data_IF_421317848218
#
_entry.id   IF_421317848218
#
_cell.length_a   1.000
_cell.length_b   1.000
_cell.length_c   1.000
_cell.angle_alpha   90.00
_cell.angle_beta   90.00
_cell.angle_gamma   90.00
#
_symmetry.space_group_name_H-M   'P 1'
#
loop_
_entity.id
_entity.type
_entity.pdbx_description
1 polymer ?
#
# COMPACT_ATOMS: atom_id res chain seq x y z
N UNK A 1 57.00 -4.53 -37.42
CA UNK A 1 55.86 -5.22 -37.38
C UNK A 1 55.86 -6.35 -36.40
N UNK A 2 54.57 -6.81 -36.13
CA UNK A 2 54.35 -7.70 -35.06
C UNK A 2 55.14 -7.92 -34.30
N UNK A 3 54.71 -7.45 -32.89
CA UNK A 3 55.06 -7.99 -31.00
C UNK A 3 54.66 -8.60 -30.86
N UNK A 4 54.84 -9.99 -30.00
CA UNK A 4 54.76 -10.94 -29.74
C UNK A 4 53.81 -10.47 -28.18
N UNK A 5 52.76 -10.63 -28.15
CA UNK A 5 51.84 -10.42 -26.71
C UNK A 5 51.92 -11.83 -26.46
N UNK A 6 52.84 -12.68 -25.28
CA UNK A 6 53.15 -13.16 -24.67
C UNK A 6 51.82 -13.18 -23.87
N UNK A 7 50.60 -14.47 -24.05
CA UNK A 7 49.26 -14.74 -23.13
C UNK A 7 49.94 -15.36 -21.94
N UNK A 8 50.05 -14.53 -20.73
CA UNK A 8 49.67 -15.21 -19.12
C UNK A 8 48.88 -15.75 -18.80
N UNK A 9 48.35 -16.90 -19.86
CA UNK A 9 46.94 -17.49 -19.33
C UNK A 9 47.59 -18.13 -17.60
N UNK A 10 47.09 -17.26 -17.02
CA UNK A 10 47.12 -17.51 -15.48
C UNK A 10 46.15 -18.91 -15.53
N UNK A 11 46.71 -20.37 -15.33
CA UNK A 11 46.39 -21.64 -14.99
C UNK A 11 46.23 -21.89 -13.19
N UNK A 12 44.84 -20.87 -12.99
CA UNK A 12 44.34 -21.20 -12.07
C UNK A 12 43.72 -22.34 -12.10
N UNK A 13 44.80 -23.63 -11.41
CA UNK A 13 44.75 -24.87 -10.78
C UNK A 13 42.98 -24.90 -10.27
N UNK A 14 42.66 -26.30 -11.11
CA UNK A 14 41.31 -26.79 -10.97
C UNK A 14 41.04 -26.87 -9.63
N UNK A 15 39.83 -25.90 -9.28
CA UNK A 15 39.34 -26.32 -7.88
C UNK A 15 38.87 -27.42 -7.37
N UNK A 16 39.70 -28.57 -6.93
CA UNK A 16 39.13 -29.65 -6.33
C UNK A 16 38.43 -29.69 -5.06
N UNK A 17 37.99 -28.32 -4.42
CA UNK A 17 37.59 -28.47 -3.47
C UNK A 17 36.83 -27.38 -2.89
N UNK A 18 34.97 -27.76 -3.33
CA UNK A 18 34.08 -26.43 -2.94
C UNK A 18 34.51 -26.05 -1.77
N UNK A 19 34.88 -24.72 -1.69
CA UNK A 19 35.02 -24.61 -0.25
C UNK A 19 33.87 -23.54 0.50
N UNK A 20 33.45 -23.25 1.77
CA UNK A 20 32.53 -22.68 2.42
C UNK A 20 32.71 -21.15 2.15
N UNK A 21 34.14 -21.03 1.96
CA UNK A 21 34.30 -19.76 1.64
C UNK A 21 34.32 -19.10 0.02
N UNK A 22 34.34 -20.05 -0.82
CA UNK A 22 33.97 -19.80 -2.22
C UNK A 22 32.46 -19.15 -2.36
N UNK A 23 31.46 -20.06 -1.87
CA UNK A 23 30.29 -20.42 -1.92
C UNK A 23 29.81 -18.67 -1.56
N UNK A 24 30.40 -18.46 -0.23
CA UNK A 24 30.31 -17.21 0.34
C UNK A 24 30.48 -15.95 -0.78
N UNK A 25 31.63 -16.32 -1.15
CA UNK A 25 31.96 -15.34 -2.17
C UNK A 25 31.20 -15.01 -3.47
N UNK A 26 31.16 -16.30 -4.08
CA UNK A 26 30.48 -15.64 -5.19
C UNK A 26 28.86 -15.48 -4.81
N UNK A 27 28.10 -15.77 -3.54
CA UNK A 27 27.00 -15.59 -3.12
C UNK A 27 26.68 -13.93 -3.05
N UNK A 28 27.84 -13.24 -2.57
CA UNK A 28 27.91 -11.87 -2.31
C UNK A 28 28.26 -11.35 -3.84
N UNK A 29 28.97 -11.93 -4.83
CA UNK A 29 29.06 -11.20 -5.94
C UNK A 29 28.19 -11.17 -6.82
N UNK A 30 27.36 -11.98 -6.76
CA UNK A 30 26.07 -12.68 -7.64
C UNK A 30 24.76 -11.60 -7.12
N UNK A 31 24.81 -11.10 -5.78
CA UNK A 31 23.97 -10.08 -5.06
C UNK A 31 24.39 -8.65 -4.87
N UNK A 32 25.48 -8.22 -5.38
CA UNK A 32 25.83 -6.93 -5.31
C UNK A 32 25.73 -6.81 -4.06
N UNK A 33 26.34 -7.04 -3.00
CA UNK A 33 26.26 -6.67 -1.30
C UNK A 33 27.32 -6.10 -1.05
N UNK A 34 27.11 -4.84 -0.12
CA UNK A 34 27.81 -3.91 0.34
C UNK A 34 28.21 -3.91 2.21
N UNK A 35 27.26 -4.87 2.34
CA UNK A 35 27.35 -5.20 3.97
C UNK A 35 27.20 -6.50 4.40
N UNK A 36 27.72 -7.03 5.40
CA UNK A 36 28.07 -8.75 5.26
C UNK A 36 28.07 -8.63 7.07
N UNK A 37 26.65 -8.79 7.58
CA UNK A 37 26.80 -9.93 8.84
C UNK A 37 26.96 -11.31 8.92
N UNK A 38 28.10 -11.55 9.56
CA UNK A 38 28.66 -13.01 10.06
C UNK A 38 27.50 -13.12 11.18
N UNK A 39 27.24 -14.03 11.69
CA UNK A 39 26.43 -14.99 12.79
C UNK A 39 27.10 -15.99 12.97
N UNK A 40 27.35 -16.14 14.24
CA UNK A 40 28.71 -17.01 14.18
C UNK A 40 28.73 -18.04 15.31
N UNK A 41 29.09 -18.92 15.64
CA UNK A 41 29.07 -19.59 17.27
C UNK A 41 30.73 -20.59 17.11
N UNK A 42 31.81 -19.40 17.54
CA UNK A 42 33.09 -19.70 16.84
C UNK A 42 33.67 -20.70 18.22
N UNK A 43 33.05 -20.34 19.25
CA UNK A 43 33.35 -21.39 20.67
C UNK A 43 32.59 -22.69 20.23
N UNK A 44 32.06 -23.57 19.58
CA UNK A 44 31.59 -24.59 18.80
C UNK A 44 32.46 -25.31 17.46
N UNK A 45 32.53 -26.49 17.90
CA UNK A 45 33.34 -27.05 16.57
C UNK A 45 32.58 -26.82 15.62
N UNK A 46 31.34 -26.46 15.43
CA UNK A 46 29.76 -26.41 13.88
C UNK A 46 31.03 -25.12 13.21
N UNK A 47 31.97 -24.19 13.46
CA UNK A 47 31.53 -23.02 12.94
C UNK A 47 33.09 -22.36 13.48
N UNK A 48 34.42 -23.26 13.57
CA UNK A 48 35.71 -22.81 13.77
C UNK A 48 36.19 -22.07 12.46
N UNK A 49 35.65 -22.52 11.54
CA UNK A 49 36.57 -22.00 10.55
C UNK A 49 35.97 -20.69 10.00
N UNK A 50 34.94 -20.05 10.87
CA UNK A 50 34.58 -18.69 10.32
C UNK A 50 35.23 -17.43 10.44
N UNK A 51 36.31 -17.91 11.64
CA UNK A 51 37.87 -16.67 11.54
C UNK A 51 38.63 -16.62 10.18
N UNK A 52 39.08 -17.96 9.84
CA UNK A 52 39.75 -18.23 8.41
C UNK A 52 38.98 -17.67 7.50
N UNK A 53 37.52 -17.99 7.42
CA UNK A 53 36.60 -16.92 6.03
C UNK A 53 36.23 -15.54 5.94
N UNK A 54 36.66 -15.29 7.76
CA UNK A 54 36.37 -13.81 7.84
C UNK A 54 37.50 -13.27 7.45
N UNK A 55 38.90 -13.63 7.67
CA UNK A 55 39.87 -13.26 7.54
C UNK A 55 39.78 -12.62 5.64
N UNK A 56 39.98 -14.38 5.28
CA UNK A 56 40.02 -14.24 3.82
C UNK A 56 39.18 -13.41 3.04
N UNK A 57 37.66 -13.36 3.22
CA UNK A 57 36.41 -12.29 3.07
C UNK A 57 37.11 -10.55 2.70
N UNK A 58 37.62 -10.35 4.40
CA UNK A 58 38.50 -8.75 4.41
C UNK A 58 39.47 -8.45 2.95
N UNK A 59 39.88 -9.56 2.27
CA UNK A 59 40.69 -9.51 1.62
C UNK A 59 40.17 -9.48 0.55
N UNK A 60 38.87 -10.25 -0.15
CA UNK A 60 38.37 -10.04 -1.19
C UNK A 60 37.01 -9.44 -1.84
N UNK A 61 36.29 -8.74 -0.09
CA UNK A 61 35.26 -8.31 0.07
C UNK A 61 35.41 -6.74 -0.08
N UNK A 62 34.90 -6.00 -0.91
CA UNK A 62 35.40 -4.30 -0.63
C UNK A 62 33.95 -3.69 0.26
N UNK A 63 32.98 -4.52 1.04
CA UNK A 63 31.97 -3.55 1.85
C UNK A 63 32.28 -4.26 3.64
N UNK A 64 31.60 -3.87 4.08
CA UNK A 64 31.57 -3.66 5.90
C UNK A 64 31.68 -5.30 5.99
N UNK A 65 32.19 -5.78 6.88
CA UNK A 65 32.22 -7.20 7.33
C UNK A 65 31.86 -6.86 9.14
N UNK A 66 30.48 -7.49 9.64
CA UNK A 66 30.49 -7.61 10.60
C UNK A 66 30.52 -8.73 11.26
N UNK A 67 31.12 -9.45 12.34
CA UNK A 67 30.62 -9.98 12.81
C UNK A 67 30.20 -10.71 14.57
N UNK A 68 28.92 -11.48 14.60
CA UNK A 68 28.82 -11.47 15.91
C UNK A 68 28.73 -12.58 16.41
N UNK A 69 29.15 -12.97 17.98
CA UNK A 69 28.83 -13.79 18.08
C UNK A 69 27.24 -14.54 19.06
N UNK A 70 26.93 -15.38 18.50
CA UNK A 70 25.36 -15.88 18.97
C UNK A 70 25.27 -16.31 20.49
N UNK A 71 26.85 -16.86 20.57
CA UNK A 71 26.77 -17.29 22.12
C UNK A 71 27.05 -15.79 23.35
N UNK A 72 26.56 -14.81 22.95
CA UNK A 72 27.52 -13.55 23.60
C UNK A 72 26.34 -13.17 24.40
N UNK A 73 26.41 -12.12 25.93
CA UNK A 73 25.38 -11.73 26.36
C UNK A 73 24.37 -10.89 25.87
N UNK A 74 25.87 -10.19 24.47
CA UNK A 74 25.30 -8.66 24.09
C UNK A 74 24.98 -8.78 22.41
N UNK A 75 24.54 -10.14 22.31
CA UNK A 75 24.10 -10.54 20.58
C UNK A 75 23.11 -9.50 20.28
N UNK A 76 22.00 -9.64 21.54
CA UNK A 76 20.30 -9.03 20.86
C UNK A 76 21.20 -7.63 20.93
N UNK A 77 21.91 -6.61 21.66
CA UNK A 77 21.70 -5.43 21.38
C UNK A 77 22.82 -5.29 19.80
N UNK A 78 23.67 -5.93 19.85
CA UNK A 78 24.45 -6.07 18.54
C UNK A 78 23.81 -6.43 17.30
N UNK A 79 23.07 -6.87 17.47
CA UNK A 79 22.07 -7.49 15.87
C UNK A 79 21.33 -6.65 16.09
N UNK A 80 20.63 -5.86 17.06
CA UNK A 80 19.44 -5.19 16.44
C UNK A 80 20.63 -3.53 16.07
N UNK A 81 21.24 -3.44 16.75
CA UNK A 81 21.90 -2.50 15.96
C UNK A 81 22.29 -2.29 14.84
N UNK A 82 22.97 -3.63 14.08
CA UNK A 82 23.47 -3.61 12.44
C UNK A 82 21.70 -3.46 11.83
N UNK A 83 20.61 -4.63 12.47
CA UNK A 83 19.59 -4.58 11.30
C UNK A 83 18.99 -3.88 11.39
N UNK A 84 19.38 -2.20 12.48
CA UNK A 84 18.84 -0.81 12.00
C UNK A 84 19.66 0.14 11.42
N UNK A 85 21.17 -0.14 11.25
CA UNK A 85 21.39 1.11 10.90
C UNK A 85 21.79 0.27 9.24
N UNK A 86 22.38 -1.03 9.24
CA UNK A 86 22.70 -1.92 7.92
C UNK A 86 21.36 -2.64 7.02
N UNK A 87 20.54 -1.71 6.42
CA UNK A 87 19.70 -2.11 5.92
C UNK A 87 19.53 -2.06 4.16
N UNK A 88 20.71 -1.60 3.63
CA UNK A 88 20.97 -1.63 2.59
C UNK A 88 21.65 -2.92 1.75
N UNK A 89 21.37 -3.63 0.59
CA UNK A 89 22.16 -4.54 0.19
C UNK A 89 23.06 -5.21 1.29
N UNK A 90 22.25 -5.48 2.58
CA UNK A 90 23.27 -6.52 3.59
C UNK A 90 22.74 -7.94 3.14
N UNK A 91 24.13 -8.86 3.43
CA UNK A 91 23.65 -10.57 3.58
C UNK A 91 24.03 -10.72 4.91
N UNK A 92 23.06 -11.43 5.33
CA UNK A 92 23.40 -12.06 6.99
C UNK A 92 23.76 -13.75 6.18
N UNK A 93 24.57 -14.27 6.74
CA UNK A 93 24.99 -15.33 6.88
C UNK A 93 24.87 -16.08 7.94
N UNK A 94 24.59 -17.42 8.65
CA UNK A 94 24.20 -18.14 9.09
C UNK A 94 24.75 -19.49 9.64
N UNK A 95 25.31 -19.96 10.17
CA UNK A 95 25.51 -21.57 10.54
C UNK A 95 23.79 -22.11 11.44
N UNK A 96 23.20 -22.60 11.45
CA UNK A 96 21.99 -23.02 11.86
C UNK A 96 22.26 -24.65 12.95
N UNK A 97 23.45 -25.36 12.88
CA UNK A 97 24.15 -25.99 13.92
C UNK A 97 24.45 -25.90 14.87
N UNK A 98 24.43 -24.12 15.46
CA UNK A 98 24.77 -23.65 17.03
C UNK A 98 23.80 -23.68 17.74
N UNK A 99 24.34 -24.56 18.82
CA UNK A 99 23.31 -24.51 19.83
C UNK A 99 22.36 -23.91 20.68
N UNK A 100 22.50 -22.30 19.99
CA UNK A 100 21.86 -21.28 20.24
C UNK A 100 20.37 -20.96 19.13
N UNK A 101 20.74 -21.89 18.28
CA UNK A 101 19.67 -21.32 17.13
C UNK A 101 18.37 -21.02 16.73
N UNK A 102 17.71 -21.77 17.96
CA UNK A 102 15.96 -21.40 18.63
C UNK A 102 16.04 -20.11 18.42
N UNK A 103 16.93 -19.72 19.69
CA UNK A 103 16.80 -18.17 20.71
C UNK A 103 17.26 -17.06 19.61
N UNK A 104 18.08 -17.93 18.58
CA UNK A 104 18.42 -16.62 17.43
C UNK A 104 17.60 -16.52 16.42
N UNK A 105 16.55 -17.76 16.07
CA UNK A 105 15.61 -17.29 15.11
C UNK A 105 14.17 -16.91 15.38
N UNK A 106 13.67 -17.17 16.61
CA UNK A 106 12.85 -16.70 17.18
C UNK A 106 12.63 -15.26 17.58
N UNK A 107 13.98 -14.60 17.72
CA UNK A 107 14.22 -13.51 17.74
C UNK A 107 14.08 -12.39 16.41
N UNK A 108 14.75 -13.40 15.53
CA UNK A 108 14.55 -12.81 13.72
C UNK A 108 13.20 -12.96 13.60
N UNK A 109 12.35 -13.98 13.89
CA UNK A 109 11.37 -13.61 13.90
C UNK A 109 10.22 -12.79 14.66
N UNK A 110 10.43 -12.64 15.50
CA UNK A 110 9.78 -11.90 16.41
C UNK A 110 9.72 -10.38 16.36
N UNK A 111 11.45 -9.91 15.67
CA UNK A 111 11.67 -8.50 15.15
C UNK A 111 11.20 -8.41 13.80
N UNK A 112 10.23 -9.33 12.88
CA UNK A 112 10.48 -9.72 11.66
C UNK A 112 11.70 -9.18 10.84
N UNK A 113 12.05 -9.56 10.83
CA UNK A 113 13.85 -9.11 9.97
C UNK A 113 13.92 -10.64 8.70
N UNK A 114 13.07 -11.34 8.80
CA UNK A 114 12.47 -12.48 7.30
C UNK A 114 11.78 -11.58 6.58
N UNK A 115 12.18 -10.43 5.81
CA UNK A 115 12.14 -9.51 4.93
C UNK A 115 13.20 -9.30 3.87
N UNK A 116 12.32 -8.28 2.90
CA UNK A 116 13.46 -7.60 1.47
C UNK A 116 14.42 -7.31 2.16
N UNK A 117 15.05 -6.67 3.31
CA UNK A 117 16.20 -5.96 3.37
C UNK A 117 17.16 -6.96 3.17
N UNK A 118 16.93 -8.12 4.18
CA UNK A 118 18.25 -8.57 4.35
C UNK A 118 18.48 -9.75 3.32
N UNK A 119 19.50 -10.35 2.82
CA UNK A 119 19.60 -11.75 2.03
C UNK A 119 20.34 -12.37 2.75
N UNK A 120 19.35 -14.01 3.05
CA UNK A 120 19.92 -14.72 3.94
C UNK A 120 20.45 -15.70 3.24
N UNK A 121 21.74 -15.98 3.65
CA UNK A 121 22.24 -17.87 3.88
C UNK A 121 22.34 -18.43 4.86
N UNK A 122 21.99 -19.52 5.02
CA UNK A 122 21.75 -20.05 6.21
C UNK A 122 22.43 -21.90 5.52
N UNK A 123 23.40 -22.15 6.46
CA UNK A 123 24.02 -23.69 6.81
C UNK A 123 23.27 -24.29 7.40
N UNK A 124 22.55 -25.18 6.77
CA UNK A 124 21.73 -26.67 7.59
C UNK A 124 22.63 -27.73 8.17
N UNK A 125 24.00 -28.11 7.74
CA UNK A 125 24.58 -28.85 8.37
C UNK A 125 24.63 -29.73 7.57
N UNK A 126 24.48 -30.93 8.05
CA UNK A 126 24.30 -32.27 7.76
C UNK A 126 23.11 -32.70 8.02
N UNK A 127 22.04 -31.91 8.85
CA UNK A 127 20.92 -32.65 9.77
C UNK A 127 19.52 -31.86 8.55
N UNK A 128 19.06 -32.34 7.57
CA UNK A 128 18.04 -31.37 7.01
C UNK A 128 16.99 -31.13 7.84
N UNK A 129 16.30 -32.28 8.67
CA UNK A 129 15.12 -32.29 9.32
C UNK A 129 14.91 -31.40 10.55
N UNK A 130 16.34 -31.09 11.22
CA UNK A 130 16.89 -30.20 12.14
C UNK A 130 16.35 -29.05 11.66
N UNK A 131 16.49 -28.33 10.82
CA UNK A 131 16.87 -26.96 9.96
C UNK A 131 15.69 -26.64 9.29
N UNK A 132 14.99 -27.68 8.46
CA UNK A 132 13.74 -27.45 8.31
C UNK A 132 12.43 -27.42 9.26
N UNK A 133 12.70 -28.01 10.13
CA UNK A 133 11.66 -28.07 11.69
C UNK A 133 11.76 -26.46 12.10
N UNK A 134 13.42 -26.26 12.59
CA UNK A 134 13.48 -25.04 12.93
C UNK A 134 12.60 -23.57 12.26
N UNK A 135 12.81 -23.93 11.11
CA UNK A 135 12.71 -22.76 9.83
C UNK A 135 11.03 -22.46 9.66
N UNK A 136 10.56 -23.80 9.73
CA UNK A 136 9.12 -24.17 9.48
C UNK A 136 8.11 -23.14 10.59
N UNK A 137 9.01 -23.56 11.92
CA UNK A 137 8.51 -22.63 13.21
C UNK A 137 8.13 -20.51 13.19
N UNK A 138 9.05 -20.18 11.62
CA UNK A 138 9.63 -19.29 12.40
C UNK A 138 8.30 -18.19 11.27
N UNK A 139 8.42 -17.00 11.49
CA UNK A 139 7.21 -16.13 10.88
C UNK A 139 8.37 -15.33 9.36
N UNK A 140 8.38 -16.09 8.96
CA UNK A 140 9.39 -16.03 7.63
C UNK A 140 8.43 -14.89 6.46
N UNK A 141 8.74 -13.97 5.93
CA UNK A 141 7.39 -12.71 5.37
C UNK A 141 7.97 -13.59 3.82
N UNK A 142 6.93 -13.35 2.61
CA UNK A 142 7.14 -13.71 1.59
C UNK A 142 7.89 -13.13 0.49
N UNK A 143 8.53 -11.43 0.72
CA UNK A 143 9.82 -10.84 0.29
C UNK A 143 11.04 -11.44 0.67
N UNK A 144 11.01 -12.56 2.05
CA UNK A 144 12.37 -12.90 2.42
C UNK A 144 13.26 -13.53 1.18
N UNK A 145 14.14 -12.88 0.75
CA UNK A 145 14.81 -13.91 -0.22
C UNK A 145 16.51 -14.21 0.68
N UNK A 146 16.14 -16.42 1.07
CA UNK A 146 16.93 -16.71 2.01
C UNK A 146 17.24 -17.51 0.99
N UNK A 147 18.63 -18.48 1.14
CA UNK A 147 19.28 -20.07 0.39
C UNK A 147 19.66 -20.61 1.62
N UNK A 148 19.34 -21.50 1.62
CA UNK A 148 19.33 -22.62 2.74
C UNK A 148 20.21 -23.73 2.00
N UNK A 149 21.81 -23.82 2.64
CA UNK A 149 22.58 -24.95 1.83
C UNK A 149 22.74 -26.46 2.71
N UNK A 150 22.98 -27.65 2.43
CA UNK A 150 23.33 -28.66 2.87
C UNK A 150 24.67 -29.13 2.30
N UNK A 151 25.53 -29.53 3.32
CA UNK A 151 26.73 -30.28 3.11
C UNK A 151 25.93 -32.25 3.00
N UNK A 152 26.63 -32.24 1.62
CA UNK A 152 26.01 -33.76 1.06
C UNK A 152 27.09 -34.67 0.64
N UNK A 153 27.78 -35.57 1.75
CA UNK A 153 29.30 -36.24 0.76
C UNK A 153 28.88 -37.06 -0.22
N UNK A 154 29.21 -36.73 -1.74
CA UNK A 154 29.06 -38.45 -2.71
C UNK A 154 29.59 -39.39 -2.19
N UNK A 155 28.42 -40.06 -2.83
CA UNK A 155 28.79 -41.57 -2.14
C UNK A 155 29.80 -42.19 -3.32
N UNK A 156 30.10 -42.04 -4.57
CA UNK A 156 30.49 -42.66 -5.54
C UNK A 156 32.09 -42.20 -5.67
N UNK A 157 32.24 -40.74 -4.80
CA UNK A 157 33.60 -40.09 -5.15
C UNK A 157 33.82 -39.58 -2.86
N UNK A 158 34.87 -40.86 -2.36
CA UNK A 158 34.56 -40.23 -0.67
C UNK A 158 35.22 -38.40 -0.85
N UNK A 159 35.41 -38.21 -1.67
CA UNK A 159 36.17 -37.32 -1.54
C UNK A 159 35.44 -35.65 -1.82
N UNK A 160 34.74 -35.81 -2.58
CA UNK A 160 33.57 -34.46 -3.28
C UNK A 160 32.89 -34.11 -2.20
N UNK A 161 33.17 -33.13 -1.59
CA UNK A 161 31.93 -32.60 -0.55
C UNK A 161 30.82 -31.73 -1.87
N UNK A 162 29.77 -32.09 -1.79
CA UNK A 162 28.54 -31.67 -2.59
C UNK A 162 27.90 -30.46 -1.52
N UNK A 163 27.51 -29.43 -2.02
CA UNK A 163 26.58 -28.89 -1.76
C UNK A 163 24.72 -28.48 -2.22
N UNK A 164 24.24 -29.07 -1.36
CA UNK A 164 22.53 -29.29 -1.96
C UNK A 164 21.92 -27.71 -1.43
N UNK A 165 20.76 -27.10 -2.21
CA UNK A 165 20.22 -25.79 -2.13
C UNK A 165 18.65 -25.78 -2.25
N UNK A 166 18.37 -25.14 -1.49
CA UNK A 166 17.43 -25.15 -1.19
C UNK A 166 17.05 -23.36 -0.97
N UNK A 167 15.88 -22.80 -2.01
CA UNK A 167 14.99 -21.70 -2.03
C UNK A 167 14.14 -21.63 -0.84
N UNK A 168 14.35 -20.79 0.33
CA UNK A 168 13.11 -20.73 1.66
C UNK A 168 12.25 -19.93 1.37
N UNK A 169 11.37 -20.46 1.28
CA UNK A 169 9.67 -19.10 0.89
C UNK A 169 8.68 -18.93 2.09
N UNK A 170 8.31 -18.45 2.50
CA UNK A 170 7.09 -18.28 3.50
C UNK A 170 6.45 -17.41 3.40
N UNK A 171 4.66 -17.72 3.69
CA UNK A 171 3.91 -17.17 3.63
C UNK A 171 3.19 -16.42 5.32
N UNK A 172 4.49 -16.41 6.12
CA UNK A 172 4.03 -15.13 7.96
C UNK A 172 3.16 -16.85 8.71
N UNK A 173 3.70 -17.73 9.22
CA UNK A 173 3.17 -18.29 10.54
C UNK A 173 2.08 -18.14 11.27
N UNK A 174 2.09 -17.10 11.60
CA UNK A 174 1.36 -16.20 12.98
C UNK A 174 -0.18 -16.06 11.80
N UNK A 175 -0.17 -15.88 10.61
CA UNK A 175 -1.36 -16.14 9.64
C UNK A 175 -1.89 -16.97 9.34
N UNK A 176 -1.26 -18.19 10.29
CA UNK A 176 -1.80 -19.50 9.22
C UNK A 176 -0.87 -19.83 8.17
N UNK A 177 0.38 -19.34 7.94
CA UNK A 177 1.09 -19.66 6.62
C UNK A 177 2.21 -20.78 6.84
N UNK A 178 2.49 -20.98 5.45
CA UNK A 178 3.88 -21.92 6.02
C UNK A 178 4.85 -21.81 5.24
N UNK A 179 6.25 -22.46 5.41
CA UNK A 179 7.32 -22.21 4.86
C UNK A 179 7.40 -23.81 3.99
N UNK A 180 8.05 -22.92 3.16
CA UNK A 180 8.18 -24.08 1.27
C UNK A 180 9.77 -24.33 1.46
N UNK A 181 10.18 -25.17 1.37
CA UNK A 181 11.81 -25.26 0.68
C UNK A 181 11.58 -25.59 -0.78
N UNK A 182 12.16 -25.33 -1.58
CA UNK A 182 11.98 -25.56 -2.97
C UNK A 182 13.37 -25.84 -2.94
N UNK A 183 13.84 -27.23 -4.01
CA UNK A 183 15.04 -27.57 -4.45
C UNK A 183 15.16 -26.85 -5.55
N UNK A 184 17.00 -26.31 -5.27
CA UNK A 184 17.57 -25.45 -6.49
C UNK A 184 18.34 -26.38 -7.67
N UNK A 185 18.69 -27.38 -7.25
CA UNK A 185 20.27 -28.17 -7.24
C UNK A 185 21.17 -28.83 -6.51
N UNK A 186 21.89 -29.22 -6.88
CA UNK A 186 23.54 -29.14 -6.59
C UNK A 186 24.69 -28.30 -7.10
N UNK A 187 25.51 -28.39 -5.89
CA UNK A 187 26.87 -27.30 -6.53
C UNK A 187 27.86 -28.50 -7.33
N UNK A 188 28.47 -28.39 -8.04
CA UNK A 188 29.18 -29.09 -8.65
C UNK A 188 30.77 -28.57 -8.75
N UNK A 189 31.87 -29.10 -8.47
CA UNK A 189 32.98 -27.73 -8.63
C UNK A 189 33.44 -26.72 -9.60
N UNK A 190 32.42 -27.48 -10.44
CA UNK A 190 32.54 -25.82 -11.71
C UNK A 190 31.37 -25.21 -11.70
N UNK A 191 30.44 -25.45 -11.17
CA UNK A 191 29.00 -24.31 -10.90
C UNK A 191 28.44 -24.46 -9.29
N UNK A 192 29.16 -23.38 -8.78
CA UNK A 192 28.80 -23.26 -7.22
C UNK A 192 27.75 -22.94 -6.84
N UNK A 193 26.62 -22.10 -7.51
CA UNK A 193 25.53 -21.90 -7.50
C UNK A 193 24.60 -21.88 -8.48
N UNK A 194 23.25 -22.50 -8.48
CA UNK A 194 22.77 -22.47 -9.35
C UNK A 194 22.25 -21.33 -9.91
N UNK A 195 21.74 -20.85 -11.10
CA UNK A 195 21.46 -19.70 -11.59
C UNK A 195 19.83 -19.75 -10.80
N UNK A 196 19.51 -19.16 -9.89
CA UNK A 196 18.10 -18.79 -9.60
C UNK A 196 17.55 -18.16 -10.43
N UNK A 197 16.94 -18.75 -11.27
CA UNK A 197 16.01 -17.83 -12.18
C UNK A 197 14.24 -17.10 -11.34
N UNK A 198 14.64 -15.73 -11.32
CA UNK A 198 13.53 -15.40 -10.07
C UNK A 198 12.21 -16.00 -10.27
N UNK A 199 11.56 -16.90 -9.19
CA UNK A 199 10.36 -17.04 -9.30
C UNK A 199 9.34 -15.78 -9.78
N UNK A 200 8.65 -15.33 -10.25
CA UNK A 200 7.86 -14.23 -10.47
C UNK A 200 6.69 -14.53 -9.56
N UNK A 201 6.72 -14.55 -8.11
CA UNK A 201 5.29 -14.40 -7.48
C UNK A 201 4.15 -14.39 -7.83
N UNK A 202 3.87 -15.70 -8.13
CA UNK A 202 1.72 -15.29 -8.73
C UNK A 202 1.48 -15.33 -7.38
N UNK A 203 0.77 -13.65 -7.86
CA UNK A 203 0.07 -12.88 -7.34
C UNK A 203 -1.30 -12.43 -7.74
N UNK A 204 -1.38 -13.58 -8.83
CA UNK A 204 -3.15 -13.76 -9.81
C UNK A 204 -3.99 -13.21 -8.75
N UNK A 205 -4.18 -13.97 -7.50
CA UNK A 205 -5.29 -13.96 -6.23
C UNK A 205 -5.29 -12.71 -6.05
N UNK A 206 -4.73 -11.69 -5.38
CA UNK A 206 -4.38 -10.54 -5.13
C UNK A 206 -4.82 -9.37 -5.62
N UNK A 207 -4.10 -9.25 -7.02
CA UNK A 207 -4.77 -8.42 -7.90
C UNK A 207 -5.80 -8.46 -8.21
N UNK A 208 -6.64 -9.65 -8.32
CA UNK A 208 -8.04 -10.37 -9.20
C UNK A 208 -8.95 -9.38 -7.67
N UNK A 209 -9.09 -9.80 -6.34
CA UNK A 209 -9.44 -9.55 -5.25
C UNK A 209 -10.06 -8.02 -5.45
N UNK A 210 -8.37 -7.22 -5.38
CA UNK A 210 -8.45 -5.60 -5.40
C UNK A 210 -9.27 -5.29 -6.33
N UNK A 211 -9.39 -5.36 -8.12
CA UNK A 211 -9.79 -4.97 -8.95
C UNK A 211 -11.59 -5.22 -8.61
N UNK A 212 -11.77 -6.28 -8.51
CA UNK A 212 -13.69 -6.57 -7.76
C UNK A 212 -13.77 -6.13 -6.49
N UNK A 213 -12.95 -5.75 -5.43
CA UNK A 213 -13.38 -5.01 -4.51
C UNK A 213 -13.52 -3.52 -4.52
N UNK A 214 -12.48 -2.65 -5.82
CA UNK A 214 -13.02 -1.52 -6.31
C UNK A 214 -14.26 -1.35 -6.78
N UNK A 215 -14.31 -2.35 -7.80
CA UNK A 215 -15.49 -2.28 -8.75
C UNK A 215 -16.73 -2.18 -8.44
N UNK A 216 -16.85 -2.89 -7.38
CA UNK A 216 -18.00 -3.52 -6.23
C UNK A 216 -18.43 -2.22 -5.49
N UNK A 217 -17.54 -1.59 -4.64
CA UNK A 217 -17.53 0.03 -4.07
C UNK A 217 -17.95 1.31 -4.73
N UNK A 218 -17.57 0.97 -6.19
CA UNK A 218 -17.31 1.96 -7.45
C UNK A 218 -19.18 2.01 -7.44
N UNK A 219 -19.56 0.86 -8.14
CA UNK A 219 -20.78 0.70 -8.69
C UNK A 219 -21.99 1.31 -7.31
N UNK A 220 -21.98 0.54 -6.21
CA UNK A 220 -23.08 0.97 -5.10
C UNK A 220 -22.54 2.19 -4.50
N UNK A 221 -21.32 2.86 -4.84
CA UNK A 221 -21.24 4.66 -4.69
C UNK A 221 -21.99 5.37 -5.53
N UNK A 222 -21.92 4.97 -6.84
CA UNK A 222 -22.61 5.55 -7.82
C UNK A 222 -23.94 5.69 -7.68
N UNK A 223 -24.40 4.18 -7.52
CA UNK A 223 -26.34 4.38 -7.44
C UNK A 223 -26.77 5.12 -6.00
N UNK A 224 -25.85 5.78 -5.07
CA UNK A 224 -26.27 6.48 -4.31
C UNK A 224 -26.07 7.84 -4.30
N UNK A 225 -25.47 8.44 -5.44
CA UNK A 225 -26.10 9.47 -5.87
C UNK A 225 -26.76 10.17 -6.32
N UNK A 226 -27.46 11.01 -5.78
CA UNK A 226 -28.76 11.76 -6.36
C UNK A 226 -28.42 12.45 -7.15
N UNK A 227 -29.57 12.39 -8.02
CA UNK A 227 -29.37 12.81 -9.89
C UNK A 227 -29.42 14.38 -9.89
N UNK A 228 -28.30 14.59 -10.44
CA UNK A 228 -28.12 16.34 -10.65
C UNK A 228 -29.35 17.32 -10.66
N UNK A 229 -29.65 18.19 -10.09
CA UNK A 229 -30.93 19.11 -10.10
C UNK A 229 -30.15 19.96 -11.56
N UNK A 230 -31.09 19.71 -12.36
CA UNK A 230 -30.73 20.67 -13.82
C UNK A 230 -31.28 22.22 -13.68
N UNK A 231 -32.24 22.06 -13.25
CA UNK A 231 -32.12 24.10 -13.26
C UNK A 231 -32.15 24.51 -12.24
N UNK A 232 -30.55 24.97 -12.31
CA UNK A 232 -30.11 25.92 -10.77
C UNK A 232 -29.60 27.49 -10.93
N UNK A 233 -30.61 27.97 -12.01
CA UNK A 233 -30.11 29.58 -12.47
C UNK A 233 -31.71 29.66 -12.39
N UNK A 234 -32.09 31.50 -12.84
CA UNK A 234 -33.04 32.01 -12.79
C UNK A 234 -33.59 31.72 -14.00
N UNK A 235 -32.73 32.42 -14.87
CA UNK A 235 -32.66 32.07 -16.80
C UNK A 235 -33.13 31.07 -17.34
N UNK A 236 -32.77 29.19 -16.12
CA UNK A 236 -33.30 28.03 -16.87
C UNK A 236 -34.41 27.67 -16.31
N UNK A 237 -34.62 28.30 -14.76
CA UNK A 237 -36.12 28.29 -14.74
C UNK A 237 -37.13 29.10 -15.47
N UNK A 238 -36.68 30.31 -16.21
CA UNK A 238 -37.50 30.73 -16.82
C UNK A 238 -37.72 30.08 -18.16
N UNK A 239 -36.77 29.24 -18.36
CA UNK A 239 -36.97 28.34 -19.78
C UNK A 239 -37.62 27.20 -20.09
N UNK A 240 -37.78 26.71 -18.67
CA UNK A 240 -38.27 25.49 -17.89
C UNK A 240 -40.19 25.57 -18.20
N UNK A 241 -40.44 24.17 -18.47
CA UNK A 241 -42.09 23.88 -18.58
C UNK A 241 -42.26 23.93 -17.27
N UNK A 242 -41.84 24.42 -16.12
CA UNK A 242 -42.47 24.59 -14.47
C UNK A 242 -43.20 25.80 -14.93
N UNK A 243 -44.54 26.23 -14.18
CA UNK A 243 -45.56 26.95 -14.05
C UNK A 243 -44.79 27.75 -12.66
N UNK A 244 -44.71 29.70 -12.88
CA UNK A 244 -44.24 29.90 -11.26
C UNK A 244 -45.66 30.37 -10.63
N UNK A 245 -45.84 30.58 -9.47
CA UNK A 245 -46.27 31.96 -8.41
C UNK A 245 -45.66 32.51 -7.90
N UNK A 246 -46.07 33.67 -7.03
CA UNK A 246 -45.26 34.29 -6.38
C UNK A 246 -46.25 34.61 -4.97
N UNK A 247 -45.39 35.07 -3.87
CA UNK A 247 -46.62 35.24 -2.89
C UNK A 247 -47.07 36.75 -2.32
N UNK A 248 -48.89 36.71 -2.16
CA UNK A 248 -49.31 37.79 -2.71
C UNK A 248 -48.74 38.57 -1.62
N UNK A 249 -47.87 39.70 -1.66
CA UNK A 249 -47.72 40.35 -0.44
C UNK A 249 -47.17 41.93 -1.45
N UNK A 250 -47.29 42.94 -1.05
CA UNK A 250 -47.27 44.30 -1.50
C UNK A 250 -45.86 44.27 -2.08
N UNK A 251 -45.28 43.98 -1.25
CA UNK A 251 -43.40 43.92 -2.04
C UNK A 251 -42.90 43.50 -3.04
N UNK A 252 -43.85 41.95 -3.26
CA UNK A 252 -43.24 41.85 -5.03
C UNK A 252 -44.26 42.31 -5.87
N UNK A 253 -45.30 42.59 -5.71
CA UNK A 253 -45.83 43.55 -6.89
C UNK A 253 -44.67 44.46 -7.24
N UNK A 254 -44.61 45.47 -6.42
CA UNK A 254 -43.49 46.48 -6.62
C UNK A 254 -42.13 45.92 -6.59
N UNK A 255 -41.83 44.75 -6.62
CA UNK A 255 -40.80 44.18 -7.46
C UNK A 255 -41.08 44.18 -8.87
N UNK A 256 -41.96 43.48 -9.13
CA UNK A 256 -42.00 43.12 -10.70
C UNK A 256 -42.79 44.33 -11.55
N UNK A 257 -43.23 45.60 -10.88
CA UNK A 257 -43.70 46.73 -11.33
C UNK A 257 -42.22 47.43 -11.49
N UNK A 258 -41.19 47.10 -10.81
CA UNK A 258 -40.01 48.51 -11.24
C UNK A 258 -38.93 47.36 -11.65
N UNK A 259 -38.73 46.39 -11.67
CA UNK A 259 -37.61 45.63 -11.61
C UNK A 259 -36.91 45.91 -13.46
N UNK A 260 -35.85 46.44 -13.20
CA UNK A 260 -35.07 46.06 -14.86
C UNK A 260 -34.21 45.06 -15.12
N UNK A 261 -34.33 44.11 -14.49
CA UNK A 261 -33.83 42.98 -14.58
C UNK A 261 -34.24 41.98 -15.82
N UNK A 262 -33.70 41.73 -16.62
CA UNK A 262 -34.15 41.47 -17.90
C UNK A 262 -35.05 40.01 -17.83
N UNK A 263 -34.23 38.95 -16.94
CA UNK A 263 -34.68 37.69 -16.52
C UNK A 263 -35.79 37.60 -15.75
N UNK A 264 -35.79 38.45 -14.82
CA UNK A 264 -37.33 38.96 -13.53
C UNK A 264 -38.28 39.48 -14.44
N UNK A 265 -38.03 40.41 -15.72
CA UNK A 265 -39.16 40.65 -16.72
C UNK A 265 -39.98 39.13 -17.62
N UNK A 266 -38.79 39.10 -17.76
CA UNK A 266 -38.98 37.84 -19.11
C UNK A 266 -39.99 36.48 -18.10
N UNK A 267 -39.62 36.07 -16.54
CA UNK A 267 -40.22 35.35 -15.89
C UNK A 267 -41.50 35.64 -15.66
N UNK A 268 -42.01 36.73 -15.43
CA UNK A 268 -42.78 37.72 -15.02
C UNK A 268 -43.86 37.44 -15.87
N UNK A 269 -43.67 38.03 -17.35
CA UNK A 269 -44.16 38.30 -18.05
C UNK A 269 -44.85 36.60 -18.68
N UNK A 270 -43.73 36.17 -18.77
CA UNK A 270 -44.25 34.75 -19.57
C UNK A 270 -44.92 33.66 -18.64
N UNK A 271 -44.49 33.66 -17.12
CA UNK A 271 -45.19 32.61 -16.27
C UNK A 271 -45.78 33.15 -15.01
N UNK A 272 -45.88 34.39 -14.44
CA UNK A 272 -46.35 34.62 -13.07
C UNK A 272 -47.57 35.61 -14.00
N UNK A 273 -47.78 36.17 -14.48
CA UNK A 273 -48.32 37.20 -14.75
C UNK A 273 -49.99 36.05 -15.69
N UNK A 274 -49.95 35.52 -17.00
CA UNK A 274 -50.68 34.77 -17.57
C UNK A 274 -51.10 33.82 -16.45
N UNK A 275 -50.78 33.66 -15.26
CA UNK A 275 -50.92 32.29 -14.80
C UNK A 275 -52.15 32.63 -13.46
N UNK A 276 -53.36 32.17 -13.14
CA UNK A 276 -54.44 32.25 -12.88
C UNK A 276 -53.96 32.41 -10.83
N UNK A 277 -52.68 31.37 -11.10
CA UNK A 277 -52.09 30.98 -9.54
C UNK A 277 -50.86 31.90 -9.61
N UNK A 278 -51.01 32.55 -10.22
CA UNK A 278 -49.67 33.67 -10.27
C UNK A 278 -49.18 34.42 -9.09
N UNK A 279 -50.22 34.99 -8.02
CA UNK A 279 -49.83 35.48 -6.93
C UNK A 279 -51.23 34.49 -5.58
N UNK A 280 -50.40 34.00 -5.05
CA UNK A 280 -51.00 33.79 -3.88
C UNK A 280 -50.45 33.55 -2.78
N UNK A 281 -51.48 32.74 -1.67
CA UNK A 281 -50.92 32.64 -0.09
C UNK A 281 -49.71 31.66 -0.20
N UNK A 282 -49.26 31.66 1.12
CA UNK A 282 -47.94 31.01 0.84
C UNK A 282 -48.06 29.43 1.48
N UNK A 283 -49.16 28.89 2.55
CA UNK A 283 -49.51 27.50 2.19
C UNK A 283 -50.26 26.93 1.23
N UNK A 284 -51.17 27.64 0.01
CA UNK A 284 -51.58 27.26 -1.23
C UNK A 284 -50.23 26.80 -1.88
N UNK A 285 -49.06 28.23 -2.30
CA UNK A 285 -47.78 28.23 -2.74
C UNK A 285 -47.43 26.73 -2.67
N UNK A 286 -47.07 26.44 -1.35
CA UNK A 286 -45.95 25.58 -0.53
C UNK A 286 -47.53 23.83 -1.48
N UNK A 287 -47.82 24.25 -0.68
CA UNK A 287 -49.17 22.47 -1.88
C UNK A 287 -49.05 22.62 -3.36
N UNK A 288 -48.99 23.90 -4.09
CA UNK A 288 -48.77 23.72 -5.44
C UNK A 288 -47.47 23.12 -5.76
N UNK A 289 -46.46 23.17 -4.85
CA UNK A 289 -45.06 22.97 -5.53
C UNK A 289 -45.06 21.04 -5.00
N UNK A 290 -45.86 20.99 -3.97
CA UNK A 290 -46.09 19.71 -3.43
C UNK A 290 -46.42 18.62 -4.49
N UNK A 291 -47.61 19.07 -5.28
CA UNK A 291 -48.11 18.78 -6.16
C UNK A 291 -47.35 18.84 -7.19
N UNK A 292 -45.71 19.01 -7.68
CA UNK A 292 -44.84 19.18 -8.47
C UNK A 292 -45.63 19.92 -9.78
N UNK A 293 -44.06 20.51 -10.49
CA UNK A 293 -44.63 20.97 -11.99
C UNK A 293 -44.56 22.50 -11.67
N UNK A 294 -44.40 23.00 -10.39
CA UNK A 294 -44.63 24.12 -9.90
C UNK A 294 -43.40 24.84 -9.38
N UNK A 295 -43.17 26.17 -9.41
CA UNK A 295 -41.87 27.07 -8.81
C UNK A 295 -42.99 27.52 -7.92
N UNK A 296 -42.78 28.11 -6.36
CA UNK A 296 -42.83 29.19 -5.67
C UNK A 296 -42.03 30.08 -5.50
N UNK A 297 -42.16 31.96 -5.42
CA UNK A 297 -41.52 32.29 -4.41
C UNK A 297 -42.38 32.93 -3.24
N UNK A 298 -41.17 32.75 -1.73
CA UNK A 298 -41.57 33.26 -0.77
C UNK A 298 -40.67 33.94 -0.16
N UNK A 299 -41.08 34.36 0.88
CA UNK A 299 -39.75 35.00 1.78
C UNK A 299 -39.09 33.44 2.53
N UNK A 300 -37.58 33.23 2.14
CA UNK A 300 -37.14 32.44 3.47
C UNK A 300 -37.46 32.12 4.69
N UNK A 301 -37.83 33.18 5.16
CA UNK A 301 -37.40 33.22 6.60
C UNK A 301 -38.83 32.36 7.48
N UNK A 302 -39.96 32.55 6.68
CA UNK A 302 -41.23 31.63 7.54
C UNK A 302 -40.85 30.43 6.11
N UNK A 303 -41.04 30.91 4.98
CA UNK A 303 -41.17 29.78 4.22
C UNK A 303 -40.42 28.08 4.40
N UNK A 304 -39.01 28.19 4.52
CA UNK A 304 -38.27 27.03 5.42
C UNK A 304 -39.37 26.40 6.75
N UNK A 305 -39.82 26.80 7.81
CA UNK A 305 -40.59 26.56 8.26
C UNK A 305 -41.84 25.62 8.28
N UNK A 306 -42.41 26.27 6.84
CA UNK A 306 -43.67 25.88 6.20
C UNK A 306 -42.93 24.26 5.37
N UNK A 307 -42.16 24.56 4.65
CA UNK A 307 -41.47 23.74 3.69
C UNK A 307 -41.40 22.54 4.88
N UNK A 308 -40.71 22.36 5.91
CA UNK A 308 -40.52 21.54 6.61
C UNK A 308 -41.62 21.18 7.28
N UNK A 309 -42.60 21.82 7.83
CA UNK A 309 -43.95 20.79 8.02
C UNK A 309 -45.06 20.72 7.16
N UNK A 310 -44.95 20.57 5.66
CA UNK A 310 -45.69 20.11 5.23
C UNK A 310 -45.20 19.27 3.79
N UNK A 311 -43.68 18.97 3.52
CA UNK A 311 -43.19 18.34 2.69
C UNK A 311 -42.34 16.71 3.24
N UNK A 312 -42.46 15.88 2.65
CA UNK A 312 -41.34 15.08 3.15
C UNK A 312 -40.06 14.88 3.25
N UNK A 313 -38.99 14.43 3.80
CA UNK A 313 -37.76 14.40 3.38
C UNK A 313 -37.36 14.04 1.83
N UNK A 314 -38.29 13.09 1.16
CA UNK A 314 -37.77 13.30 0.08
C UNK A 314 -37.67 14.29 -0.67
N UNK A 315 -39.28 14.79 -0.63
CA UNK A 315 -39.54 15.78 -1.40
C UNK A 315 -38.99 17.27 -1.43
N UNK A 316 -38.40 16.67 0.01
CA UNK A 316 -37.22 18.06 0.53
C UNK A 316 -36.42 17.87 -0.25
N UNK A 317 -35.43 16.73 -0.47
CA UNK A 317 -34.91 16.12 -1.13
C UNK A 317 -34.66 16.60 -2.86
N UNK A 318 -35.85 16.57 -3.17
CA UNK A 318 -36.28 16.89 -4.59
C UNK A 318 -36.15 18.90 -4.77
N UNK A 319 -36.50 19.09 -3.82
CA UNK A 319 -36.42 20.91 -3.83
C UNK A 319 -35.07 21.51 -4.04
N UNK A 320 -35.32 22.39 -5.37
CA UNK A 320 -34.52 23.47 -5.54
C UNK A 320 -34.43 24.23 -5.46
N UNK A 321 -33.70 24.91 -4.47
CA UNK A 321 -33.66 27.10 -4.22
C UNK A 321 -33.27 27.78 -5.45
N UNK A 322 -33.76 28.73 -5.98
CA UNK A 322 -33.11 29.48 -7.02
C UNK A 322 -33.87 30.91 -6.05
N UNK A 323 -32.34 31.98 -6.34
CA UNK A 323 -32.20 33.51 -5.80
C UNK A 323 -33.01 33.87 -6.60
N UNK A 324 -34.58 34.58 -6.45
CA UNK A 324 -34.69 35.86 -7.40
C UNK A 324 -34.14 37.24 -7.62
N UNK A 325 -34.20 37.34 -6.40
CA UNK A 325 -33.35 38.60 -6.07
C UNK A 325 -32.47 38.57 -4.67
N UNK A 326 -31.02 39.46 -4.66
CA UNK A 326 -30.16 39.81 -3.41
C UNK A 326 -31.02 39.87 -2.66
N UNK A 327 -31.13 39.50 -1.03
CA UNK A 327 -31.82 39.48 0.52
C UNK A 327 -31.00 41.55 0.46
N UNK A 328 -31.95 42.00 0.81
CA UNK A 328 -31.60 43.34 1.24
C UNK A 328 -31.81 43.91 2.71
N UNK A 329 -30.79 44.40 3.23
CA UNK A 329 -30.41 44.89 4.71
C UNK A 329 -31.72 45.26 4.98
N UNK A 330 -32.27 44.60 6.33
CA UNK A 330 -33.09 45.50 7.03
C UNK A 330 -32.95 46.65 7.98
N UNK A 331 -33.50 47.75 7.62
CA UNK A 331 -33.22 48.87 8.72
C UNK A 331 -34.58 48.69 9.35
N UNK A 332 -34.14 48.94 10.70
CA UNK A 332 -35.59 49.22 12.34
C UNK A 332 -35.27 50.54 12.08
N UNK A 333 -36.31 51.36 12.02
CA UNK A 333 -36.29 53.05 12.14
C UNK A 333 -36.46 53.20 13.28
N UNK A 334 -35.68 53.90 13.80
CA UNK A 334 -35.70 54.60 15.00
C UNK A 334 -35.99 55.74 15.09
N UNK A 335 -37.08 56.28 16.02
CA UNK A 335 -37.86 57.36 15.93
C UNK A 335 -36.92 58.22 16.61
N UNK A 336 -36.28 59.51 16.19
CA UNK A 336 -35.34 60.54 16.68
C UNK A 336 -36.27 60.85 17.71
N UNK A 337 -35.82 60.75 19.13
CA UNK A 337 -36.86 61.71 20.34
C UNK A 337 -35.37 62.39 20.87
N UNK A 338 -35.09 63.57 19.49
CA UNK A 338 -34.76 64.46 20.21
C UNK A 338 -35.05 65.55 19.26
N UNK A 339 -36.04 66.98 19.69
CA UNK A 339 -36.44 67.89 19.18
C UNK A 339 -36.44 68.57 20.49
#
# INVERSE_FOLDING_TARGET
MKSLLTWMVFSLIACGQCSRLHLIEHFLQQRSINTLLLLHCVQETVDQDVVRISKALRQSFRGSIYHIDVTKNHFHQQLGWHMYCERYKTAVIYNLECSGTEAVLDRLSEKAYFNASFQWLMFGGQNMELATSLLSQQNINYDTKMLLVFESVDPEKQREQRYEFYDVSGTVKRRGGKVIFTPLGFSTPENVLPTIVPQKPDLKGIVLWTVVSFYSTFIVGYQLISPPKTINTLEKLADSSLKMGVENLSYQHDFFARTTNPIALKLYNEKIAPNKYGFVNLTFGIQLVKGGGYAFHCDTTYGYTHVLEMLTEQQICELQEIELYPQRAIHVPMKDLCG
#
